data_IF_912877366056
#
_entry.id   IF_912877366056
#
_cell.length_a   1.000
_cell.length_b   1.000
_cell.length_c   1.000
_cell.angle_alpha   90.00
_cell.angle_beta   90.00
_cell.angle_gamma   90.00
#
_symmetry.space_group_name_H-M   'P 1'
#
loop_
_entity.id
_entity.type
_entity.pdbx_description
1 polymer ?
#
# COMPACT_ATOMS: atom_id res chain seq x y z
N UNK A 1 -10.72 -3.51 -5.48
CA UNK A 1 -9.76 -2.77 -5.56
C UNK A 1 -9.59 -1.38 -6.40
N UNK A 2 -10.71 -1.10 -7.03
CA UNK A 2 -11.35 0.19 -7.65
C UNK A 2 -11.37 1.37 -6.72
N UNK A 3 -11.83 1.24 -5.93
CA UNK A 3 -12.32 2.48 -4.89
C UNK A 3 -10.88 3.32 -4.52
N UNK A 4 -10.00 2.57 -3.99
CA UNK A 4 -8.55 2.90 -3.62
C UNK A 4 -7.83 3.72 -4.45
N UNK A 5 -7.93 3.03 -5.39
CA UNK A 5 -6.78 3.71 -6.64
C UNK A 5 -7.72 4.75 -7.45
N UNK A 6 -8.61 4.77 -7.29
CA UNK A 6 -9.37 6.45 -7.52
C UNK A 6 -9.55 7.17 -6.77
N UNK A 7 -9.08 6.54 -5.57
CA UNK A 7 -8.93 8.00 -4.39
C UNK A 7 -7.55 8.14 -4.49
N UNK A 8 -6.25 7.52 -4.41
CA UNK A 8 -4.91 8.12 -4.81
C UNK A 8 -5.09 9.00 -5.87
N UNK A 9 -5.63 8.70 -7.05
CA UNK A 9 -5.36 9.27 -8.21
C UNK A 9 -6.51 10.49 -8.40
N UNK A 10 -7.36 10.99 -7.24
CA UNK A 10 -7.69 11.65 -6.85
C UNK A 10 -6.93 13.09 -6.64
N UNK A 11 -6.29 12.33 -5.46
CA UNK A 11 -5.56 13.36 -4.54
C UNK A 11 -4.63 14.04 -5.53
N UNK A 12 -4.09 12.82 -6.43
CA UNK A 12 -2.51 13.71 -6.76
C UNK A 12 -2.82 14.71 -8.15
N UNK A 13 -4.54 14.51 -8.54
CA UNK A 13 -5.47 15.70 -9.56
C UNK A 13 -5.36 16.73 -8.49
N UNK A 14 -5.51 16.69 -7.39
CA UNK A 14 -5.81 17.61 -6.71
C UNK A 14 -4.66 18.65 -6.20
N UNK A 15 -3.18 17.93 -5.81
CA UNK A 15 -2.20 18.32 -5.98
C UNK A 15 -1.37 18.87 -7.09
N UNK A 16 -1.97 18.89 -8.01
CA UNK A 16 -1.36 18.98 -9.26
C UNK A 16 -2.29 20.30 -9.77
N UNK A 17 -3.73 20.11 -9.36
CA UNK A 17 -4.14 21.91 -9.84
C UNK A 17 -4.30 22.58 -8.48
N UNK A 18 -3.64 22.22 -7.36
CA UNK A 18 -3.70 23.53 -6.18
C UNK A 18 -2.18 24.06 -7.11
N UNK A 19 -0.99 23.32 -7.58
CA UNK A 19 0.07 24.00 -8.39
C UNK A 19 -0.08 24.81 -9.27
N UNK A 20 -1.11 24.48 -10.36
CA UNK A 20 -1.65 25.10 -11.21
C UNK A 20 -2.08 26.69 -10.69
N UNK A 21 -3.08 26.52 -10.12
CA UNK A 21 -3.54 27.73 -9.58
C UNK A 21 -2.81 28.67 -8.74
N UNK A 22 -1.59 27.93 -7.47
CA UNK A 22 -0.30 28.65 -7.69
C UNK A 22 0.41 29.17 -8.52
N UNK A 23 0.52 29.10 -9.45
CA UNK A 23 1.40 29.64 -10.68
C UNK A 23 0.24 30.76 -11.29
N UNK A 24 -0.66 30.50 -11.69
CA UNK A 24 -1.77 31.85 -11.81
C UNK A 24 -1.50 32.09 -10.81
N UNK A 25 -2.32 32.44 -9.39
CA UNK A 25 -2.02 33.45 -8.46
C UNK A 25 -0.73 33.82 -8.40
N UNK A 26 0.56 33.72 -8.65
CA UNK A 26 2.02 34.26 -8.42
C UNK A 26 1.56 35.25 -9.80
N UNK A 27 1.45 35.01 -10.85
CA UNK A 27 1.86 35.84 -12.30
C UNK A 27 0.66 36.82 -12.27
N UNK A 28 -0.46 36.63 -11.58
CA UNK A 28 -1.95 37.44 -11.05
C UNK A 28 -1.56 38.76 -9.96
N UNK A 29 -0.66 37.89 -9.06
CA UNK A 29 -0.24 39.05 -8.05
C UNK A 29 1.08 39.82 -8.01
N UNK A 30 2.01 39.97 -9.54
CA UNK A 30 2.78 40.57 -10.04
C UNK A 30 1.61 41.69 -10.77
N UNK A 31 0.73 41.13 -11.58
CA UNK A 31 -0.01 42.20 -12.19
C UNK A 31 -0.71 42.95 -12.06
N UNK A 32 -1.89 42.55 -10.72
CA UNK A 32 -2.27 43.26 -9.58
C UNK A 32 -1.41 44.46 -8.87
N UNK A 33 -0.30 44.01 -8.18
CA UNK A 33 1.35 45.18 -7.98
C UNK A 33 1.06 46.00 -8.88
N UNK A 34 1.43 46.05 -10.02
CA UNK A 34 1.22 46.64 -11.10
C UNK A 34 0.04 47.51 -10.85
N UNK A 35 -0.81 47.33 -11.17
CA UNK A 35 -1.84 48.33 -11.48
C UNK A 35 -2.29 48.90 -10.25
N UNK A 36 -1.96 48.11 -9.02
CA UNK A 36 -1.79 49.38 -7.62
C UNK A 36 -1.37 50.22 -7.61
N UNK A 37 0.18 50.26 -8.05
CA UNK A 37 0.68 51.43 -8.27
C UNK A 37 0.24 52.54 -9.37
N UNK A 38 0.15 51.98 -10.36
CA UNK A 38 -0.65 52.88 -11.73
C UNK A 38 -2.42 53.71 -11.05
N UNK A 39 -2.78 52.89 -10.56
CA UNK A 39 -3.85 53.82 -9.22
C UNK A 39 -3.45 54.61 -8.43
N UNK A 40 -2.27 54.08 -7.62
CA UNK A 40 -1.72 55.08 -6.32
C UNK A 40 -1.37 56.36 -6.65
N UNK A 41 -0.27 56.24 -8.10
CA UNK A 41 0.69 57.43 -8.51
C UNK A 41 -0.23 58.35 -9.44
N UNK A 42 -0.97 57.64 -10.54
CA UNK A 42 -1.48 58.07 -12.09
C UNK A 42 -3.07 58.24 -11.75
N UNK A 43 -3.96 57.67 -10.81
CA UNK A 43 -5.29 57.46 -10.80
C UNK A 43 -6.21 56.71 -11.51
N UNK A 44 -4.86 55.90 -12.50
CA UNK A 44 -5.59 55.01 -13.42
C UNK A 44 -6.23 53.88 -12.95
N UNK A 45 -7.51 53.87 -13.31
CA UNK A 45 -8.39 52.31 -12.91
C UNK A 45 -7.81 51.49 -13.38
N UNK A 46 -7.72 49.47 -12.32
CA UNK A 46 -7.10 48.92 -13.23
C UNK A 46 -8.45 48.29 -14.40
N UNK A 47 -7.94 47.70 -14.78
CA UNK A 47 -8.42 46.72 -16.30
C UNK A 47 -9.84 46.17 -16.00
N UNK A 48 -10.66 45.86 -16.53
CA UNK A 48 -11.90 44.89 -16.08
C UNK A 48 -11.35 43.63 -16.38
N UNK A 49 -10.50 43.24 -17.35
CA UNK A 49 -9.70 41.99 -17.77
C UNK A 49 -9.16 41.64 -16.48
N UNK A 50 -8.50 42.16 -15.27
CA UNK A 50 -7.35 41.99 -14.42
C UNK A 50 -8.52 41.85 -13.24
N UNK A 51 -9.89 42.62 -12.76
CA UNK A 51 -10.48 42.08 -11.83
C UNK A 51 -11.78 40.93 -12.28
N UNK A 52 -11.92 40.78 -13.37
CA UNK A 52 -12.62 39.26 -13.90
C UNK A 52 -11.45 38.62 -13.39
N UNK A 53 -9.77 38.41 -13.91
CA UNK A 53 -9.26 36.94 -14.02
C UNK A 53 -9.02 36.77 -12.26
N UNK A 54 -8.75 38.29 -10.99
CA UNK A 54 -8.75 37.90 -10.00
C UNK A 54 -10.34 37.16 -9.36
N UNK A 55 -11.08 37.54 -9.84
CA UNK A 55 -12.61 37.22 -9.16
C UNK A 55 -12.57 35.42 -9.64
N UNK A 56 -11.81 35.21 -10.96
CA UNK A 56 -12.17 33.71 -10.95
C UNK A 56 -11.13 33.04 -10.43
N UNK A 57 -9.87 32.95 -10.52
CA UNK A 57 -8.84 32.54 -9.68
C UNK A 57 -9.35 32.32 -8.58
N UNK A 58 -9.75 33.32 -7.48
CA UNK A 58 -10.61 32.78 -6.55
C UNK A 58 -11.44 32.06 -6.32
N UNK A 59 -12.41 32.54 -7.04
CA UNK A 59 -13.67 31.16 -7.05
C UNK A 59 -13.00 29.30 -7.16
N UNK A 60 -12.13 29.36 -8.19
CA UNK A 60 -10.92 28.12 -8.39
C UNK A 60 -10.50 27.94 -7.21
N UNK A 61 -10.29 28.60 -6.64
CA UNK A 61 -9.20 28.21 -4.60
C UNK A 61 -10.69 27.97 -3.90
N UNK A 62 -11.83 28.62 -3.71
CA UNK A 62 -12.67 28.36 -3.41
C UNK A 62 -13.52 27.16 -3.70
N UNK A 63 -13.64 26.53 -5.16
CA UNK A 63 -13.83 25.10 -5.31
C UNK A 63 -12.82 24.15 -4.98
N UNK A 64 -11.65 24.68 -5.12
CA UNK A 64 -10.23 23.57 -4.47
C UNK A 64 -10.79 22.98 -2.83
N UNK A 65 -11.00 24.34 -2.44
CA UNK A 65 -10.79 24.53 -1.10
C UNK A 65 -11.95 23.08 -0.56
N UNK A 66 -13.33 22.96 -1.20
CA UNK A 66 -14.37 22.40 -1.17
C UNK A 66 -14.70 20.75 -1.49
N UNK A 67 -13.75 20.57 -2.03
CA UNK A 67 -13.22 19.01 -3.15
C UNK A 67 -12.20 18.92 -2.13
N UNK A 68 -11.03 19.94 -1.76
CA UNK A 68 -10.20 19.08 -0.45
C UNK A 68 -10.88 18.72 0.80
N UNK A 69 -11.83 19.71 1.55
CA UNK A 69 -13.12 19.28 2.57
C UNK A 69 -13.75 18.33 2.18
N UNK A 70 -14.11 17.88 1.07
CA UNK A 70 -15.23 17.09 0.45
C UNK A 70 -14.24 15.52 1.30
N UNK A 71 -13.05 15.38 0.24
CA UNK A 71 -12.30 14.13 0.30
C UNK A 71 -11.73 14.17 1.66
N UNK A 72 -11.60 14.98 3.19
CA UNK A 72 -11.32 14.94 4.35
C UNK A 72 -12.88 14.45 5.09
N UNK A 73 -13.50 14.70 4.43
CA UNK A 73 -14.98 14.36 5.13
C UNK A 73 -15.16 12.81 4.86
N UNK A 74 -14.86 12.70 3.37
CA UNK A 74 -15.22 10.65 3.13
C UNK A 74 -14.00 10.23 3.72
N UNK A 75 -12.90 10.45 4.25
CA UNK A 75 -11.65 9.85 4.57
C UNK A 75 -11.56 9.62 5.77
N UNK A 76 -12.58 10.89 6.72
CA UNK A 76 -12.26 11.14 8.06
C UNK A 76 -11.37 11.42 8.55
N UNK A 77 -10.38 12.44 7.68
CA UNK A 77 -9.35 13.02 8.72
C UNK A 77 -9.20 14.10 9.38
N UNK A 78 -8.47 13.58 10.14
CA UNK A 78 -8.16 15.16 11.11
C UNK A 78 -7.62 16.19 10.44
N UNK A 79 -8.27 17.42 10.75
CA UNK A 79 -8.00 18.55 9.73
C UNK A 79 -6.60 19.03 10.64
N UNK A 80 -5.31 19.69 10.48
CA UNK A 80 -4.30 20.22 10.83
C UNK A 80 -4.92 21.70 11.35
N UNK A 81 -5.69 21.77 11.57
CA UNK A 81 -6.52 23.24 11.50
C UNK A 81 -8.00 23.14 10.98
N UNK A 82 -8.58 24.50 11.93
CA UNK A 82 -10.04 24.44 11.70
C UNK A 82 -10.72 25.08 9.91
N UNK A 83 -11.45 23.78 9.60
CA UNK A 83 -12.16 24.64 8.05
C UNK A 83 -11.93 25.90 7.63
N UNK A 84 -12.62 26.79 8.70
CA UNK A 84 -12.57 28.35 8.02
C UNK A 84 -11.31 28.71 8.55
N UNK A 85 -9.93 28.19 8.75
CA UNK A 85 -8.32 28.80 8.97
C UNK A 85 -7.60 28.24 7.27
N UNK A 86 -8.24 27.22 6.44
CA UNK A 86 -7.71 27.20 5.32
C UNK A 86 -7.98 27.49 4.13
N UNK A 87 -7.34 29.27 4.48
CA UNK A 87 -7.46 30.34 3.37
C UNK A 87 -6.85 30.55 2.73
N UNK A 88 -5.66 29.61 2.28
CA UNK A 88 -4.28 29.58 1.20
C UNK A 88 -4.15 28.23 0.69
N UNK A 89 -3.39 28.37 -0.29
CA UNK A 89 -3.26 26.92 -1.56
C UNK A 89 -2.11 26.41 -0.14
N UNK A 90 -1.14 26.86 0.15
CA UNK A 90 -0.35 26.41 0.94
C UNK A 90 -0.90 25.60 2.46
N UNK A 91 -2.30 26.04 2.56
CA UNK A 91 -3.07 25.00 3.83
C UNK A 91 -3.53 24.01 3.16
N UNK A 92 -4.08 24.17 1.39
CA UNK A 92 -4.88 22.87 1.45
C UNK A 92 -3.86 22.06 0.94
N UNK A 93 -2.63 22.25 0.21
CA UNK A 93 -1.40 21.40 0.08
C UNK A 93 -1.02 20.52 1.21
N UNK A 94 -0.84 21.33 2.44
CA UNK A 94 -0.63 20.54 3.65
C UNK A 94 -1.88 19.18 3.80
N UNK A 95 -3.45 19.94 4.09
CA UNK A 95 -3.96 18.77 3.80
C UNK A 95 -4.26 17.52 2.74
N UNK A 96 -3.66 17.67 2.14
CA UNK A 96 -3.66 16.75 0.87
C UNK A 96 -2.61 16.06 1.18
N UNK A 97 -1.41 16.34 1.53
CA UNK A 97 -0.17 15.58 2.05
C UNK A 97 -0.93 14.72 3.22
N UNK A 98 -1.63 15.12 4.03
CA UNK A 98 -2.01 14.45 5.38
C UNK A 98 -3.01 13.69 5.03
N UNK A 99 -3.45 13.61 3.50
CA UNK A 99 -4.82 12.63 3.16
C UNK A 99 -3.91 11.45 2.47
N UNK A 100 -2.81 12.05 1.65
CA UNK A 100 -1.96 11.09 1.04
C UNK A 100 -1.43 10.11 1.56
N UNK A 101 -0.90 10.67 3.00
CA UNK A 101 0.37 9.91 4.03
C UNK A 101 -1.44 9.01 4.77
N UNK A 102 -2.75 9.38 5.25
CA UNK A 102 -4.04 8.45 5.79
C UNK A 102 -3.99 7.19 4.78
N UNK A 103 -3.77 7.69 3.47
CA UNK A 103 -4.24 6.52 2.73
C UNK A 103 -3.05 5.87 2.24
N UNK A 104 -1.85 5.85 2.44
CA UNK A 104 -0.82 5.26 2.51
C UNK A 104 -1.05 4.37 3.26
N UNK A 105 -1.12 4.79 4.70
CA UNK A 105 -0.88 3.68 5.62
C UNK A 105 -2.28 2.69 5.62
N UNK A 106 -3.40 3.37 5.66
CA UNK A 106 -4.12 2.09 5.24
C UNK A 106 -3.76 1.30 4.16
N UNK A 107 -3.47 1.14 3.03
CA UNK A 107 -2.90 0.74 2.27
C UNK A 107 -1.43 -0.40 2.72
N UNK A 108 -0.97 0.02 3.32
CA UNK A 108 -0.15 -0.45 4.10
C UNK A 108 -0.39 -1.61 4.78
N UNK A 109 -0.89 -0.93 5.93
CA UNK A 109 -1.72 -2.01 6.82
C UNK A 109 -2.63 -3.02 6.28
N UNK A 110 -3.08 -2.79 5.30
CA UNK A 110 -3.78 -3.81 4.52
C UNK A 110 -2.84 -4.68 3.85
N UNK A 111 -1.84 -4.33 3.14
CA UNK A 111 -0.69 -5.23 2.96
C UNK A 111 0.21 -6.30 3.78
N UNK A 112 -0.06 -5.43 4.39
CA UNK A 112 0.60 -6.43 5.70
C UNK A 112 -0.09 -7.16 6.37
N UNK A 113 -1.46 -7.21 6.54
CA UNK A 113 -2.86 -8.25 6.97
C UNK A 113 -2.74 -9.34 5.85
N UNK A 114 -2.65 -8.86 4.81
CA UNK A 114 -2.94 -10.03 3.47
C UNK A 114 -1.22 -10.25 3.21
N UNK A 115 0.13 -10.18 3.92
CA UNK A 115 0.91 -10.87 4.03
C UNK A 115 1.11 -11.79 5.36
N UNK A 116 0.17 -11.50 6.00
CA UNK A 116 0.01 -12.18 7.65
C UNK A 116 -0.59 -13.43 6.98
N UNK A 117 -1.99 -13.24 6.28
CA UNK A 117 -2.58 -14.49 6.54
C UNK A 117 -2.01 -14.97 5.14
N UNK A 118 -1.34 -14.74 4.01
CA UNK A 118 -0.66 -15.32 3.11
C UNK A 118 0.36 -16.70 3.86
N UNK A 119 1.33 -15.69 4.94
CA UNK A 119 1.97 -16.75 5.55
C UNK A 119 1.46 -17.98 6.56
N UNK A 120 0.18 -17.57 6.95
CA UNK A 120 -0.12 -18.40 7.84
C UNK A 120 -1.05 -19.41 7.01
N UNK A 121 -1.38 -18.80 6.07
CA UNK A 121 -2.11 -20.29 4.96
C UNK A 121 -0.91 -21.06 4.48
N UNK A 122 -0.28 -20.88 4.21
CA UNK A 122 1.29 -21.70 3.98
C UNK A 122 1.14 -23.05 5.21
N UNK A 123 1.23 -22.40 6.21
CA UNK A 123 1.86 -22.91 7.55
C UNK A 123 0.42 -24.25 7.49
N UNK A 124 -0.87 -23.51 7.62
CA UNK A 124 -2.31 -24.62 7.51
C UNK A 124 -2.15 -25.24 6.38
N UNK A 125 -1.94 -25.42 5.08
CA UNK A 125 -1.66 -26.09 4.24
C UNK A 125 0.09 -27.03 4.84
N UNK A 126 0.91 -26.81 4.85
CA UNK A 126 2.16 -27.65 6.00
C UNK A 126 0.99 -28.75 6.62
N UNK A 127 -0.02 -28.18 7.76
CA UNK A 127 -0.18 -28.67 8.49
C UNK A 127 -1.25 -30.08 8.25
N UNK A 128 -1.61 -30.06 6.70
CA UNK A 128 -2.69 -30.74 6.61
C UNK A 128 -2.13 -31.77 5.52
N UNK A 129 -0.53 -31.62 5.71
CA UNK A 129 0.04 -32.75 4.70
C UNK A 129 0.00 -34.26 5.74
N UNK A 130 -0.26 -35.22 4.62
CA UNK A 130 -0.55 -36.58 5.04
C UNK A 130 0.46 -37.42 4.77
N UNK A 131 0.89 -38.17 5.44
CA UNK A 131 1.79 -40.00 4.71
C UNK A 131 1.03 -40.56 4.49
N UNK A 132 1.03 -41.03 3.48
CA UNK A 132 -0.36 -42.50 2.77
C UNK A 132 -0.05 -43.19 3.26
N UNK A 133 1.31 -43.49 3.41
CA UNK A 133 1.97 -45.44 4.19
C UNK A 133 1.78 -45.19 5.61
N UNK A 134 2.84 -44.05 6.36
CA UNK A 134 2.80 -44.37 7.65
C UNK A 134 2.61 -42.89 8.25
N UNK A 135 1.53 -42.76 8.84
CA UNK A 135 0.54 -41.75 9.75
C UNK A 135 1.73 -41.21 10.64
N UNK A 136 2.48 -41.90 11.32
CA UNK A 136 3.85 -41.29 12.61
C UNK A 136 5.24 -41.09 11.75
N UNK A 137 5.15 -40.81 10.03
CA UNK A 137 5.98 -40.64 9.22
C UNK A 137 6.87 -39.48 10.33
N UNK A 138 8.04 -39.83 10.63
CA UNK A 138 8.72 -38.65 12.10
C UNK A 138 9.50 -37.54 11.19
N UNK A 139 9.63 -37.65 10.20
CA UNK A 139 10.26 -36.37 8.81
C UNK A 139 9.24 -35.28 8.85
N UNK A 140 8.00 -35.81 8.41
CA UNK A 140 6.67 -35.11 8.31
C UNK A 140 6.51 -34.39 9.88
N UNK A 141 6.29 -34.80 10.69
CA UNK A 141 6.26 -34.49 12.34
C UNK A 141 6.84 -33.12 12.90
N UNK A 142 8.33 -33.60 12.61
CA UNK A 142 9.54 -32.40 12.64
C UNK A 142 9.26 -31.50 11.59
N UNK A 143 8.72 -31.53 10.35
CA UNK A 143 8.48 -30.05 9.35
C UNK A 143 7.38 -29.74 9.78
N UNK A 144 5.82 -30.51 10.54
CA UNK A 144 4.77 -29.56 10.86
C UNK A 144 5.39 -29.15 12.02
N UNK A 145 6.30 -29.52 13.11
CA UNK A 145 6.41 -28.96 14.22
C UNK A 145 7.45 -27.52 13.95
N UNK A 146 8.00 -27.30 12.91
CA UNK A 146 8.79 -26.81 12.22
C UNK A 146 7.51 -25.25 11.84
N UNK A 147 6.71 -25.99 11.46
CA UNK A 147 5.63 -24.72 10.75
C UNK A 147 4.72 -23.93 12.26
N UNK A 148 4.60 -25.20 12.60
CA UNK A 148 3.57 -24.30 13.82
C UNK A 148 4.77 -23.86 14.89
N UNK A 149 5.54 -23.90 15.14
CA UNK A 149 6.66 -22.83 15.90
C UNK A 149 6.75 -21.11 14.88
N UNK A 150 6.52 -21.62 13.83
CA UNK A 150 6.44 -19.95 12.92
C UNK A 150 5.47 -19.79 12.78
N UNK A 151 3.92 -20.55 13.23
CA UNK A 151 2.87 -20.11 13.21
C UNK A 151 2.60 -19.02 14.24
N UNK A 152 3.24 -19.49 15.82
CA UNK A 152 3.09 -19.16 16.86
C UNK A 152 3.79 -17.63 16.45
N UNK A 153 5.10 -17.54 16.20
CA UNK A 153 6.04 -16.41 15.61
C UNK A 153 5.48 -14.98 15.33
N UNK A 154 4.70 -15.72 14.15
CA UNK A 154 3.51 -14.72 12.86
C UNK A 154 2.93 -14.37 13.63
N UNK A 155 2.18 -15.25 14.19
CA UNK A 155 0.51 -14.63 14.75
C UNK A 155 0.96 -14.03 15.94
N UNK A 156 2.05 -13.67 17.07
CA UNK A 156 2.27 -13.10 17.87
C UNK A 156 3.15 -11.33 17.40
N UNK A 157 3.79 -11.69 15.87
CA UNK A 157 4.55 -10.40 15.60
C UNK A 157 3.43 -9.43 15.38
N UNK A 158 4.42 -7.97 15.33
CA UNK A 158 3.72 -6.72 14.80
C UNK A 158 3.97 -6.95 13.42
N UNK A 159 3.18 -6.86 12.91
CA UNK A 159 3.68 -6.87 11.09
C UNK A 159 3.78 -5.83 10.85
N UNK A 160 4.95 -5.67 10.25
CA UNK A 160 6.05 -4.35 9.73
C UNK A 160 5.99 -5.38 7.88
N UNK A 161 6.93 -4.18 7.01
CA UNK A 161 7.56 -4.36 5.81
C UNK A 161 8.62 -5.69 5.98
N UNK A 162 9.38 -5.42 6.76
CA UNK A 162 10.70 -6.21 7.59
C UNK A 162 10.26 -7.88 7.72
N UNK A 163 8.94 -7.50 8.46
CA UNK A 163 8.21 -8.85 9.02
C UNK A 163 8.01 -9.79 7.96
N UNK A 164 6.83 -9.05 7.11
CA UNK A 164 6.47 -9.63 5.95
C UNK A 164 7.70 -10.45 5.02
N UNK A 165 8.48 -9.65 4.91
CA UNK A 165 9.47 -10.21 3.87
C UNK A 165 10.13 -11.41 4.63
N UNK A 166 10.47 -11.24 5.78
CA UNK A 166 11.34 -12.27 6.54
C UNK A 166 10.41 -13.58 6.91
N UNK A 167 9.19 -13.59 7.07
CA UNK A 167 8.53 -14.86 7.12
C UNK A 167 8.11 -15.03 5.30
N UNK A 168 8.36 -14.41 4.26
CA UNK A 168 8.30 -15.15 2.98
C UNK A 168 9.23 -15.88 2.42
N UNK A 169 11.14 -15.61 3.01
CA UNK A 169 11.80 -15.79 2.96
C UNK A 169 12.21 -17.27 4.24
N UNK A 170 11.44 -17.19 5.02
CA UNK A 170 11.79 -18.37 6.14
C UNK A 170 10.43 -19.13 5.87
N UNK A 171 9.28 -18.98 5.04
CA UNK A 171 8.25 -19.87 4.54
C UNK A 171 8.79 -20.44 3.44
N UNK A 172 9.67 -20.08 2.46
CA UNK A 172 10.13 -20.55 0.87
C UNK A 172 10.34 -22.04 0.88
N UNK A 173 11.17 -22.72 2.21
CA UNK A 173 11.00 -23.96 2.02
C UNK A 173 9.70 -24.95 2.05
N UNK A 174 8.94 -24.47 3.09
CA UNK A 174 7.29 -24.70 3.54
C UNK A 174 6.77 -24.69 2.01
N UNK A 175 6.55 -23.67 1.44
CA UNK A 175 6.13 -23.57 -0.03
C UNK A 175 6.74 -24.13 -0.77
N UNK A 176 8.12 -24.49 -1.20
CA UNK A 176 8.50 -25.67 -2.54
C UNK A 176 8.31 -26.71 -1.90
N UNK A 177 7.59 -27.40 -0.44
CA UNK A 177 7.20 -28.60 -0.41
C UNK A 177 5.98 -28.43 -0.91
N UNK A 178 4.88 -27.44 -0.75
CA UNK A 178 3.45 -27.34 -1.07
C UNK A 178 3.63 -27.80 -3.09
N UNK A 179 4.49 -26.49 -3.18
CA UNK A 179 4.73 -26.66 -4.96
C UNK A 179 5.39 -28.23 -5.10
N UNK A 180 5.67 -28.88 -4.74
CA UNK A 180 5.93 -30.43 -5.33
C UNK A 180 4.77 -30.87 -5.21
N UNK A 181 3.69 -30.91 -4.12
CA UNK A 181 2.59 -31.57 -3.73
C UNK A 181 1.51 -31.46 -4.95
N UNK A 182 1.32 -30.06 -5.41
CA UNK A 182 0.45 -29.98 -6.04
C UNK A 182 0.71 -29.79 -7.80
N UNK A 183 2.19 -30.60 -8.09
CA UNK A 183 2.88 -30.72 -9.50
C UNK A 183 2.27 -29.55 -10.55
N UNK A 184 2.59 -30.02 -11.77
CA UNK A 184 2.30 -29.02 -12.88
C UNK A 184 4.01 -28.41 -13.02
N UNK A 185 4.84 -28.68 -12.39
CA UNK A 185 6.11 -28.19 -12.53
C UNK A 185 7.38 -28.70 -13.82
N UNK A 186 7.92 -28.50 -14.15
CA UNK A 186 8.84 -29.24 -14.72
C UNK A 186 10.11 -30.11 -14.34
N UNK A 187 10.67 -31.26 -14.55
CA UNK A 187 11.63 -32.00 -13.99
C UNK A 187 12.72 -31.31 -13.35
N UNK A 188 13.37 -30.14 -14.38
CA UNK A 188 14.21 -29.28 -13.81
C UNK A 188 14.17 -28.44 -12.52
N UNK A 189 12.94 -27.67 -12.70
CA UNK A 189 11.82 -27.06 -11.27
C UNK A 189 12.15 -28.12 -10.19
N UNK A 190 11.48 -29.22 -10.38
CA UNK A 190 10.78 -30.21 -9.53
C UNK A 190 12.39 -30.82 -8.39
N UNK A 191 13.36 -30.71 -9.41
CA UNK A 191 14.77 -30.78 -8.72
C UNK A 191 15.09 -30.13 -7.72
N UNK A 192 15.11 -28.87 -8.57
CA UNK A 192 16.04 -27.30 -7.85
C UNK A 192 14.93 -27.27 -6.09
N UNK A 193 13.23 -28.04 -6.57
CA UNK A 193 12.76 -27.57 -5.24
C UNK A 193 12.87 -29.10 -4.01
N UNK A 194 13.20 -30.48 -4.59
CA UNK A 194 13.95 -31.50 -3.94
C UNK A 194 14.82 -31.01 -3.16
N UNK A 195 15.96 -30.52 -3.66
CA UNK A 195 17.23 -30.39 -3.11
C UNK A 195 16.81 -28.99 -2.38
N UNK A 196 16.28 -28.12 -2.18
CA UNK A 196 15.64 -27.07 -1.33
C UNK A 196 15.32 -27.56 -0.27
N UNK A 197 14.20 -28.55 -0.30
CA UNK A 197 13.08 -29.59 0.72
C UNK A 197 14.23 -30.19 1.55
N UNK A 198 14.76 -31.11 1.08
CA UNK A 198 16.29 -31.74 1.63
C UNK A 198 17.15 -30.89 2.49
N UNK A 199 17.73 -29.65 2.00
CA UNK A 199 18.49 -29.13 2.68
C UNK A 199 17.65 -28.08 4.00
N UNK A 200 16.67 -27.90 3.90
CA UNK A 200 15.83 -27.58 4.74
C UNK A 200 15.09 -28.52 5.86
N UNK A 201 14.47 -29.64 5.61
CA UNK A 201 14.00 -30.68 6.49
C UNK A 201 14.46 -32.35 6.11
N UNK A 202 15.74 -32.47 5.33
CA UNK A 202 15.93 -33.55 5.44
C UNK A 202 16.05 -34.27 3.97
N UNK A 203 16.76 -35.11 3.84
CA UNK A 203 16.57 -35.93 2.37
C UNK A 203 15.23 -36.72 2.53
N UNK A 204 15.09 -37.63 3.66
CA UNK A 204 13.76 -38.67 3.88
C UNK A 204 12.69 -37.63 3.67
N UNK A 205 11.92 -36.53 3.83
CA UNK A 205 11.00 -35.90 3.70
C UNK A 205 10.83 -35.57 1.99
N UNK A 206 11.85 -34.96 1.90
CA UNK A 206 11.68 -34.86 -0.40
C UNK A 206 11.94 -35.67 -1.14
N UNK A 207 12.44 -37.10 -0.50
CA UNK A 207 12.09 -37.93 -1.15
C UNK A 207 10.93 -38.91 -1.19
N UNK A 208 10.09 -38.59 0.03
CA UNK A 208 8.72 -38.80 0.60
C UNK A 208 8.22 -38.39 -1.00
N UNK A 209 8.36 -36.75 -0.96
CA UNK A 209 7.28 -36.03 -1.52
C UNK A 209 7.26 -36.02 -3.04
N UNK A 210 8.77 -36.72 -3.52
CA UNK A 210 9.24 -37.25 -5.12
C UNK A 210 8.61 -38.61 -5.30
N UNK A 211 8.51 -39.55 -4.27
CA UNK A 211 7.59 -40.67 -4.84
C UNK A 211 5.72 -40.52 -4.32
N UNK A 212 5.69 -39.38 -4.87
CA UNK A 212 3.86 -39.41 -4.44
C UNK A 212 3.40 -39.96 -3.04
N UNK A 213 4.39 -40.30 -1.88
CA UNK A 213 3.68 -40.28 -0.59
C UNK A 213 3.54 -39.77 0.17
N UNK A 214 3.81 -38.25 -0.20
CA UNK A 214 3.04 -37.10 0.91
C UNK A 214 1.70 -36.84 0.05
N UNK A 215 0.65 -36.48 0.42
CA UNK A 215 -0.51 -35.19 0.09
C UNK A 215 -1.29 -34.54 0.65
N UNK A 216 -1.75 -33.60 0.28
CA UNK A 216 -2.90 -32.42 0.57
C UNK A 216 -4.55 -33.54 1.39
N UNK A 217 -4.44 -33.07 2.53
CA UNK A 217 -5.64 -33.93 3.30
C UNK A 217 -7.01 -32.78 2.56
#
# INVERSE_FOLDING_TARGET
MTTAAATTSGIDDLRTRIAAVQERFTELGLRAARAAADVAVVGMPPSERLLAQLAATAAEFQALREEVLESVATLEVVLPKPANALVSLRDLLAVVDVLSATLANVDRHRRHEAGRAAALHVIDRVQAIVHHDDPNFAPLAECQASARAMHDEIAGAETTDEAVLAWAEHLRPFAALLEMLEGGVDDARFAELADGVAGAFGPPLASAAMRGRLQLR
#
